data_IF_036351192512
#
_entry.id   IF_036351192512
#
_cell.length_a   1.000
_cell.length_b   1.000
_cell.length_c   1.000
_cell.angle_alpha   90.00
_cell.angle_beta   90.00
_cell.angle_gamma   90.00
#
_symmetry.space_group_name_H-M   'P 1'
#
loop_
_entity.id
_entity.type
_entity.pdbx_description
1 polymer ?
#
# COMPACT_ATOMS: atom_id res chain seq x y z
N UNK A 1 8.42 -15.43 -10.92
CA UNK A 1 7.62 -15.41 -10.92
C UNK A 1 7.24 -13.70 -10.50
N UNK A 2 6.51 -13.26 -10.82
CA UNK A 2 6.26 -11.75 -10.48
C UNK A 2 5.36 -11.45 -9.14
N UNK A 3 5.47 -11.03 -8.25
CA UNK A 3 5.28 -10.28 -6.61
C UNK A 3 3.85 -10.13 -7.24
N UNK A 4 3.44 -10.50 -8.13
CA UNK A 4 1.86 -9.65 -7.97
C UNK A 4 0.86 -10.28 -8.51
N UNK A 5 1.24 -11.71 -8.22
CA UNK A 5 0.26 -12.82 -8.75
C UNK A 5 0.83 -13.77 -7.24
N UNK A 6 -1.21 -13.96 -6.91
CA UNK A 6 -0.48 -15.09 -5.72
C UNK A 6 -0.37 -14.95 -4.18
N UNK A 7 0.15 -15.95 -3.74
CA UNK A 7 0.96 -16.05 -2.76
C UNK A 7 1.96 -16.78 -2.78
N UNK A 8 3.30 -16.36 -2.41
CA UNK A 8 4.11 -17.00 -2.86
C UNK A 8 5.09 -17.06 -1.42
N UNK A 9 6.05 -17.98 -0.86
CA UNK A 9 6.20 -18.58 0.54
C UNK A 9 7.92 -18.61 -0.21
N UNK A 10 8.51 -17.57 0.12
CA UNK A 10 10.14 -17.56 -0.02
C UNK A 10 10.84 -18.63 0.47
N UNK A 11 11.91 -19.36 0.32
CA UNK A 11 12.84 -20.09 0.84
C UNK A 11 13.75 -19.37 1.39
N UNK A 12 14.52 -19.28 2.73
CA UNK A 12 15.16 -17.91 3.48
C UNK A 12 16.36 -18.32 2.92
N UNK A 13 17.08 -19.45 2.32
CA UNK A 13 18.11 -20.00 1.54
C UNK A 13 18.42 -19.04 0.80
N UNK A 14 17.45 -19.23 -0.19
CA UNK A 14 17.36 -18.01 -1.78
C UNK A 14 17.66 -16.43 -1.23
N UNK A 15 16.96 -16.14 -0.11
CA UNK A 15 16.89 -14.80 0.07
C UNK A 15 18.07 -14.43 0.90
N UNK A 16 18.59 -14.83 1.86
CA UNK A 16 20.16 -14.94 2.25
C UNK A 16 21.35 -15.01 0.96
N UNK A 17 21.07 -15.82 0.32
CA UNK A 17 22.28 -16.15 -1.04
C UNK A 17 22.20 -14.87 -1.79
N UNK A 18 20.81 -14.18 -2.25
CA UNK A 18 20.57 -12.83 -3.06
C UNK A 18 21.12 -11.42 -2.15
N UNK A 19 21.55 -11.54 -0.44
CA UNK A 19 21.82 -11.05 0.23
C UNK A 19 20.44 -9.69 0.29
N UNK A 20 19.04 -10.36 0.88
CA UNK A 20 18.44 -9.64 0.77
C UNK A 20 18.11 -10.02 2.62
N UNK A 21 17.79 -8.93 3.20
CA UNK A 21 17.99 -8.80 4.77
C UNK A 21 16.45 -9.44 5.32
N UNK A 22 16.02 -10.40 5.96
CA UNK A 22 14.55 -10.92 6.55
C UNK A 22 14.58 -10.84 8.15
N UNK A 23 13.48 -9.76 8.21
CA UNK A 23 13.49 -9.58 9.52
C UNK A 23 12.10 -10.45 10.18
N UNK A 24 12.65 -11.52 11.39
CA UNK A 24 11.51 -12.74 11.70
C UNK A 24 11.29 -12.21 13.10
N UNK A 25 10.03 -12.50 13.50
CA UNK A 25 9.51 -12.06 14.96
C UNK A 25 8.63 -12.94 15.38
N UNK A 26 8.36 -13.08 16.17
CA UNK A 26 7.11 -13.73 16.49
C UNK A 26 5.72 -12.78 17.09
N UNK A 27 4.62 -12.90 16.48
CA UNK A 27 3.15 -11.83 16.92
C UNK A 27 2.96 -12.65 18.29
N UNK A 28 2.54 -12.13 19.02
CA UNK A 28 1.88 -12.83 20.76
C UNK A 28 0.12 -11.88 20.96
N UNK A 29 -0.55 -12.76 21.34
CA UNK A 29 -1.53 -11.90 22.43
C UNK A 29 -1.36 -10.38 22.26
N UNK A 30 -2.04 -9.77 22.18
CA UNK A 30 -1.71 -8.61 22.68
C UNK A 30 -1.05 -7.59 21.57
N UNK A 31 -0.08 -8.14 20.41
CA UNK A 31 0.62 -7.24 20.08
C UNK A 31 0.15 -6.60 18.67
N UNK A 32 0.32 -5.41 18.05
CA UNK A 32 0.11 -4.83 16.93
C UNK A 32 1.54 -5.09 16.13
N UNK A 33 1.25 -5.59 15.04
CA UNK A 33 2.45 -4.96 14.00
C UNK A 33 1.96 -4.18 12.87
N UNK A 34 2.96 -3.25 12.96
CA UNK A 34 2.90 -2.42 11.15
C UNK A 34 3.64 -2.28 10.29
N UNK A 35 2.42 -2.39 9.33
CA UNK A 35 3.75 -2.97 8.05
C UNK A 35 3.36 -1.69 7.18
N UNK A 36 4.63 -0.96 7.15
CA UNK A 36 4.60 0.25 6.07
C UNK A 36 4.03 -0.06 4.25
N UNK A 37 4.26 0.97 3.58
CA UNK A 37 3.57 0.62 2.61
C UNK A 37 4.70 -0.22 1.74
N UNK A 38 4.27 -0.76 0.71
CA UNK A 38 5.45 -1.44 -0.13
C UNK A 38 6.17 -2.38 0.53
N UNK A 39 5.86 -2.69 2.08
CA UNK A 39 6.89 -3.66 2.67
C UNK A 39 6.21 -5.20 1.73
N UNK A 40 7.16 -5.88 1.55
CA UNK A 40 7.01 -7.20 1.25
C UNK A 40 6.82 -7.90 2.68
N UNK A 41 5.76 -8.71 2.62
CA UNK A 41 6.11 -9.54 4.11
C UNK A 41 5.17 -10.82 3.91
N UNK A 42 5.33 -11.68 5.11
CA UNK A 42 4.49 -13.09 4.70
C UNK A 42 4.47 -13.25 6.32
N UNK A 43 3.10 -13.72 6.48
CA UNK A 43 2.68 -14.42 7.92
C UNK A 43 1.91 -16.27 7.87
N UNK A 44 3.45 -16.41 8.94
CA UNK A 44 2.72 -17.96 9.48
C UNK A 44 2.16 -18.03 10.48
N UNK A 45 1.26 -19.18 10.33
CA UNK A 45 0.13 -19.44 11.76
C UNK A 45 1.43 -20.47 12.81
N UNK A 46 1.65 -20.43 14.02
CA UNK A 46 2.35 -20.97 14.65
C UNK A 46 0.67 -21.67 15.63
N UNK A 47 0.28 -23.18 15.00
CA UNK A 47 -0.65 -23.44 16.01
C UNK A 47 -1.77 -22.62 15.20
N UNK A 48 -2.87 -22.91 16.12
CA UNK A 48 -4.71 -22.23 15.72
C UNK A 48 -4.35 -20.80 16.47
N UNK A 49 -4.90 -19.95 15.90
CA UNK A 49 -4.75 -18.54 15.75
C UNK A 49 -6.18 -18.04 15.13
N UNK A 50 -6.17 -16.69 15.93
CA UNK A 50 -7.17 -15.61 14.86
C UNK A 50 -6.19 -14.58 15.11
N UNK A 51 -6.74 -13.28 13.90
CA UNK A 51 -6.12 -12.11 13.98
C UNK A 51 -6.98 -11.22 13.08
N UNK A 52 -7.02 -9.55 13.54
CA UNK A 52 -7.23 -8.65 12.73
C UNK A 52 -6.60 -8.20 12.35
N UNK A 53 -6.60 -8.04 11.09
CA UNK A 53 -6.17 -7.12 10.17
C UNK A 53 -6.71 -6.05 9.40
N UNK A 54 -5.94 -4.70 9.27
CA UNK A 54 -7.13 -3.42 8.62
C UNK A 54 -5.77 -2.81 7.93
N UNK A 55 -6.43 -1.94 6.87
CA UNK A 55 -5.75 -0.93 6.57
C UNK A 55 -5.82 0.39 6.83
N UNK A 56 -4.31 1.46 6.98
CA UNK A 56 -4.54 2.68 7.62
C UNK A 56 -3.79 3.29 6.58
N UNK A 57 -4.62 4.62 6.03
CA UNK A 57 -4.20 5.22 4.84
C UNK A 57 -3.94 7.20 6.05
N UNK A 58 -2.80 7.29 6.57
CA UNK A 58 -2.49 8.43 7.02
C UNK A 58 -2.20 9.38 5.63
N UNK A 59 -3.05 10.64 5.73
CA UNK A 59 -2.71 11.61 5.07
C UNK A 59 -1.69 12.77 4.74
N UNK A 60 -0.49 11.99 4.64
CA UNK A 60 1.01 12.44 4.31
C UNK A 60 1.31 12.64 3.02
N UNK A 61 1.73 13.26 2.51
CA UNK A 61 2.22 13.40 1.16
C UNK A 61 3.03 12.26 0.29
N UNK A 62 3.77 11.58 1.61
CA UNK A 62 4.45 10.31 1.21
C UNK A 62 3.91 9.18 1.02
N UNK A 63 2.90 9.07 2.07
CA UNK A 63 1.53 7.88 1.99
C UNK A 63 0.84 7.86 0.32
N UNK A 64 0.51 8.91 0.19
CA UNK A 64 -0.31 9.37 -0.75
C UNK A 64 0.29 9.23 -2.38
N UNK A 65 1.90 9.76 -2.28
CA UNK A 65 2.85 9.21 -3.19
C UNK A 65 2.79 8.05 -3.72
N UNK A 66 3.16 7.09 -2.56
CA UNK A 66 3.24 5.39 -2.91
C UNK A 66 1.94 4.61 -3.25
N UNK A 67 0.77 5.19 -2.84
CA UNK A 67 -0.55 5.09 -3.18
C UNK A 67 -0.85 5.62 -4.84
N UNK A 68 -0.62 6.64 -5.48
CA UNK A 68 -0.46 6.88 -6.90
C UNK A 68 0.09 6.25 -7.57
N UNK A 69 1.60 5.99 -7.21
CA UNK A 69 2.73 5.04 -7.79
C UNK A 69 2.18 3.52 -7.53
N UNK A 70 1.51 3.35 -7.38
CA UNK A 70 0.70 1.60 -6.87
C UNK A 70 -0.62 1.63 -7.56
N UNK A 71 -1.46 2.41 -7.54
CA UNK A 71 -2.42 2.28 -8.69
C UNK A 71 -2.03 2.75 -9.96
N UNK A 72 -1.32 3.30 -10.71
CA UNK A 72 -0.70 3.86 -11.51
C UNK A 72 -0.02 2.37 -12.39
N UNK A 73 1.02 1.52 -11.46
CA UNK A 73 1.44 0.46 -11.47
C UNK A 73 0.53 -0.53 -11.90
N UNK A 74 -0.60 -0.65 -10.95
CA UNK A 74 -1.84 -1.56 -11.11
C UNK A 74 -2.65 -1.67 -12.51
N UNK A 75 -3.22 -0.19 -12.73
CA UNK A 75 -3.46 -0.07 -13.46
C UNK A 75 -3.07 -0.45 -14.93
N UNK A 76 -1.61 -0.15 -15.38
CA UNK A 76 -0.85 -0.62 -16.31
C UNK A 76 -0.43 -2.02 -16.55
N UNK A 77 -0.57 -2.83 -15.36
CA UNK A 77 -1.09 -4.31 -15.04
C UNK A 77 -2.07 -5.13 -15.13
N UNK A 78 -3.24 -4.49 -15.26
CA UNK A 78 -4.68 -4.62 -15.49
C UNK A 78 -5.24 -5.52 -13.73
N UNK A 79 -4.67 -4.50 -12.59
CA UNK A 79 -4.67 -5.12 -11.36
C UNK A 79 -5.23 -4.19 -10.94
N UNK A 80 -6.83 -4.93 -9.99
CA UNK A 80 -7.15 -3.93 -9.25
C UNK A 80 -6.59 -3.44 -8.05
N UNK A 81 -6.61 -1.97 -7.86
CA UNK A 81 -5.86 -1.42 -6.79
C UNK A 81 -6.49 -1.14 -5.16
N UNK A 82 -6.78 -1.63 -4.37
CA UNK A 82 -6.97 -2.02 -2.70
C UNK A 82 -7.56 -0.30 -2.41
N UNK A 83 -6.35 0.43 -2.79
CA UNK A 83 -7.18 2.14 -2.57
C UNK A 83 -7.08 2.71 -3.76
N UNK A 84 -8.60 3.06 -3.62
CA UNK A 84 -9.10 3.58 -4.80
C UNK A 84 -8.75 5.14 -4.92
N UNK A 85 -7.46 5.94 -5.13
CA UNK A 85 -7.33 7.14 -5.07
C UNK A 85 -7.79 8.20 -5.88
N UNK A 86 -8.14 8.01 -7.07
CA UNK A 86 -9.36 8.86 -7.62
C UNK A 86 -10.60 8.96 -6.82
N UNK A 87 -11.48 8.36 -6.45
CA UNK A 87 -12.39 8.09 -5.45
C UNK A 87 -11.70 9.19 -4.01
N UNK A 88 -10.62 8.61 -3.70
CA UNK A 88 -9.83 9.75 -2.32
C UNK A 88 -9.71 10.89 -2.43
N UNK A 89 -9.41 11.23 -3.90
CA UNK A 89 -8.82 12.16 -4.05
C UNK A 89 -10.02 13.29 -3.96
N UNK A 90 -11.22 13.26 -4.81
CA UNK A 90 -12.42 13.62 -5.13
C UNK A 90 -12.97 13.70 -3.35
N UNK A 91 -13.24 13.04 -3.20
CA UNK A 91 -13.81 12.74 -1.14
C UNK A 91 -12.72 14.23 -0.47
N UNK A 92 -11.39 13.66 -0.89
CA UNK A 92 -10.45 14.80 0.14
C UNK A 92 -10.71 16.24 -0.45
N UNK A 93 -10.98 16.45 -1.46
CA UNK A 93 -11.18 18.13 -2.45
C UNK A 93 -12.69 18.46 -1.57
N UNK A 94 -13.35 17.50 -1.75
CA UNK A 94 -14.61 18.33 -1.06
C UNK A 94 -15.23 17.90 0.26
N UNK A 95 -14.46 17.42 1.17
CA UNK A 95 -14.70 17.80 2.67
C UNK A 95 -13.41 17.96 3.84
N UNK A 96 -12.41 18.63 2.83
CA UNK A 96 -11.07 18.30 3.62
C UNK A 96 -10.16 19.62 3.64
N UNK A 97 -10.17 20.23 4.40
CA UNK A 97 -9.13 21.68 4.23
C UNK A 97 -7.93 21.09 4.50
N UNK A 98 -7.00 21.04 2.99
CA UNK A 98 -5.90 19.93 3.17
C UNK A 98 -4.64 21.51 3.42
N UNK A 99 -4.23 21.04 4.52
CA UNK A 99 -3.12 22.30 4.85
C UNK A 99 -1.89 22.25 4.30
N UNK A 100 -1.51 20.88 4.05
CA UNK A 100 0.41 20.56 3.46
C UNK A 100 0.05 21.13 1.69
N UNK A 101 1.25 21.82 1.14
CA UNK A 101 0.42 22.43 -0.10
C UNK A 101 1.42 21.04 -0.55
N UNK A 102 2.44 20.24 -0.24
CA UNK A 102 2.78 18.72 -0.81
C UNK A 102 1.83 17.80 -1.21
N UNK A 103 0.95 17.51 -0.40
CA UNK A 103 -0.35 17.00 -0.23
C UNK A 103 -1.22 17.44 -1.12
N UNK A 104 -1.80 19.04 -1.00
CA UNK A 104 -2.48 19.17 -1.75
C UNK A 104 -2.12 19.23 -3.70
N UNK A 105 -0.97 19.40 -3.67
CA UNK A 105 -0.70 19.42 -5.11
C UNK A 105 -0.91 18.20 -5.60
N UNK A 106 -0.44 16.59 -4.82
CA UNK A 106 -1.05 15.96 -5.50
C UNK A 106 -2.17 15.12 -5.80
N UNK A 107 -2.98 15.85 -4.50
CA UNK A 107 -4.43 15.41 -4.77
C UNK A 107 -4.83 16.18 -6.07
N UNK A 108 -4.34 17.72 -6.56
CA UNK A 108 -4.96 18.36 -7.12
C UNK A 108 -4.62 17.77 -8.70
N UNK A 109 -3.31 16.49 -8.50
CA UNK A 109 -2.43 16.29 -9.78
C UNK A 109 -3.42 14.87 -10.28
N UNK A 110 -4.03 13.60 -9.22
CA UNK A 110 -5.05 13.33 -9.06
C UNK A 110 -5.79 13.39 -10.33
N UNK A 111 -6.86 14.54 -9.48
CA UNK A 111 -7.89 14.95 -10.03
C UNK A 111 -7.96 15.90 -11.35
N UNK A 112 -6.63 16.68 -11.48
CA UNK A 112 -6.02 17.09 -12.87
C UNK A 112 -6.70 15.61 -14.40
N UNK A 113 -5.39 15.19 -14.24
CA UNK A 113 -5.54 13.65 -14.47
C UNK A 113 -7.30 13.13 -15.25
N UNK A 114 -8.28 13.09 -14.22
CA UNK A 114 -9.22 12.26 -14.38
C UNK A 114 -9.92 13.52 -15.33
N UNK A 115 -9.68 14.65 -14.77
CA UNK A 115 -10.46 15.77 -15.70
C UNK A 115 -10.36 15.87 -17.20
N UNK A 116 -8.75 15.42 -17.29
CA UNK A 116 -8.16 15.33 -18.79
C UNK A 116 -8.37 13.86 -19.49
N UNK A 117 -8.87 13.14 -19.16
CA UNK A 117 -9.17 11.99 -19.70
C UNK A 117 -10.67 11.69 -19.46
N UNK A 118 -11.51 12.08 -19.23
CA UNK A 118 -12.65 11.94 -19.48
C UNK A 118 -13.67 13.21 -20.28
N UNK A 119 -12.92 13.83 -20.68
CA UNK A 119 -13.19 15.54 -21.78
C UNK A 119 -11.81 15.17 -22.76
#
# INVERSE_FOLDING_TARGET
>A
MGFSHGSWWPLLEDLFAENIPVYRFLQRPGDVVWVDAATVHWVQAVGWCNNIAWNVGPLTANQYSLAIERYELNKLKNYKSIVPVIHLSWNLAQNIKVSDETLFRKIKYVLHFVVCVIF
#
